data_IF_998883577857
#
_entry.id   IF_998883577857
#
_cell.length_a   1.000
_cell.length_b   1.000
_cell.length_c   1.000
_cell.angle_alpha   90.00
_cell.angle_beta   90.00
_cell.angle_gamma   90.00
#
_symmetry.space_group_name_H-M   'P 1'
#
loop_
_entity.id
_entity.type
_entity.pdbx_description
1 polymer ?
#
# COMPACT_ATOMS: atom_id res chain seq x y z
N UNK A 1 -1.30 5.17 7.54
CA UNK A 1 -0.61 4.20 6.60
C UNK A 1 -0.76 3.64 6.01
N UNK A 2 -0.58 3.65 4.40
CA UNK A 2 -1.18 2.46 3.29
C UNK A 2 -0.38 2.71 1.93
N UNK A 3 -0.82 0.98 1.30
CA UNK A 3 0.49 0.68 0.50
C UNK A 3 -1.09 0.83 -0.49
N UNK A 4 -0.60 2.12 -1.57
CA UNK A 4 -2.12 2.40 -2.47
C UNK A 4 -1.78 1.58 -3.65
N UNK A 5 -2.99 0.61 -4.05
CA UNK A 5 -3.34 -0.10 -5.28
C UNK A 5 -4.54 0.73 -6.02
N UNK A 6 -5.05 1.60 -6.29
CA UNK A 6 -5.60 2.04 -6.99
C UNK A 6 -6.35 0.91 -8.08
N UNK A 7 -5.29 0.34 -8.45
CA UNK A 7 -5.33 -0.57 -9.65
C UNK A 7 -5.16 -2.05 -9.83
N UNK A 8 -5.46 -3.17 -9.89
CA UNK A 8 -4.94 -4.90 -9.62
C UNK A 8 -3.71 -4.34 -10.92
N UNK A 9 -3.00 -3.74 -10.84
CA UNK A 9 -1.77 -3.85 -11.55
C UNK A 9 -0.55 -2.62 -10.49
N UNK A 10 0.40 -2.94 -10.04
CA UNK A 10 1.01 -2.34 -9.22
C UNK A 10 1.60 -1.23 -9.90
N UNK A 11 2.53 -1.33 -11.24
CA UNK A 11 2.91 -0.38 -11.75
C UNK A 11 1.94 0.90 -12.32
N UNK A 12 0.89 0.10 -12.58
CA UNK A 12 -0.52 1.77 -12.97
C UNK A 12 -0.64 2.36 -11.55
N UNK A 13 -0.60 1.70 -10.15
CA UNK A 13 -1.16 1.80 -9.47
C UNK A 13 -0.26 3.12 -9.16
N UNK A 14 0.96 2.66 -8.95
CA UNK A 14 2.32 3.66 -8.90
C UNK A 14 2.38 4.88 -10.04
N UNK A 15 1.58 5.05 -11.00
CA UNK A 15 2.02 5.61 -11.89
C UNK A 15 1.03 7.11 -11.89
N UNK A 16 -0.32 6.23 -11.00
CA UNK A 16 -1.23 7.58 -11.27
C UNK A 16 -1.14 8.49 -9.46
N UNK A 17 -0.22 8.38 -9.20
CA UNK A 17 -0.03 8.86 -7.70
C UNK A 17 0.50 9.82 -7.52
N UNK A 18 0.08 10.66 -6.80
CA UNK A 18 0.70 12.37 -6.93
C UNK A 18 2.13 11.93 -6.28
N UNK A 19 2.73 13.24 -6.18
CA UNK A 19 4.34 13.12 -5.73
C UNK A 19 4.67 13.11 -4.51
N UNK A 20 3.68 13.18 -3.56
CA UNK A 20 3.39 13.24 -2.43
C UNK A 20 3.85 11.91 -1.88
N UNK A 21 2.71 11.31 -2.28
CA UNK A 21 2.14 9.86 -1.86
C UNK A 21 3.33 9.01 -2.44
N UNK A 22 3.79 9.26 -3.67
CA UNK A 22 4.32 8.44 -4.47
C UNK A 22 5.95 8.11 -3.52
N UNK A 23 6.35 9.10 -2.98
CA UNK A 23 7.60 9.45 -2.31
C UNK A 23 7.20 8.42 -1.06
N UNK A 24 5.88 9.01 -0.37
CA UNK A 24 5.84 8.21 1.26
C UNK A 24 5.69 6.54 0.78
N UNK A 25 5.19 6.41 -0.28
CA UNK A 25 5.10 4.95 -0.54
C UNK A 25 6.76 3.96 -0.38
N UNK A 26 7.46 4.66 -1.32
CA UNK A 26 8.70 4.25 -0.76
C UNK A 26 9.68 3.69 0.64
N UNK A 27 9.26 4.60 1.43
CA UNK A 27 9.47 4.87 2.82
C UNK A 27 8.54 3.71 3.74
N UNK A 28 7.44 3.86 3.52
CA UNK A 28 6.48 2.61 4.25
C UNK A 28 6.48 1.22 3.53
N UNK A 29 6.61 1.27 2.66
CA UNK A 29 6.78 0.18 2.00
C UNK A 29 8.05 -0.78 2.66
N UNK A 30 9.14 -0.32 2.97
CA UNK A 30 10.53 -0.48 3.73
C UNK A 30 10.04 -0.61 4.97
N UNK A 31 8.95 -0.35 5.87
CA UNK A 31 8.96 -0.08 7.35
C UNK A 31 7.76 -1.44 7.30
N UNK A 32 7.05 -1.56 6.13
CA UNK A 32 6.44 -2.72 6.76
C UNK A 32 7.12 -4.41 6.23
N UNK A 33 7.92 -4.06 5.55
CA UNK A 33 8.44 -4.76 5.08
C UNK A 33 10.08 -5.58 6.17
N UNK A 34 10.05 -4.27 6.67
CA UNK A 34 10.77 -3.99 7.88
C UNK A 34 10.59 -4.94 9.17
N UNK A 35 8.98 -4.37 9.87
CA UNK A 35 8.32 -5.17 10.64
C UNK A 35 8.08 -6.40 10.67
N UNK A 36 7.52 -6.91 9.35
CA UNK A 36 7.43 -8.31 9.10
C UNK A 36 8.30 -9.42 9.19
N UNK A 37 9.89 -8.78 8.69
CA UNK A 37 10.33 -9.78 8.17
C UNK A 37 11.61 -9.11 10.09
N UNK A 38 11.19 -8.83 11.11
CA UNK A 38 11.97 -8.71 12.24
C UNK A 38 13.63 -7.57 11.62
N UNK A 39 12.98 -6.63 10.89
CA UNK A 39 14.61 -5.98 11.04
C UNK A 39 14.78 -5.09 11.92
N UNK A 40 15.89 -4.25 12.35
CA UNK A 40 15.76 -3.90 13.54
C UNK A 40 15.90 -2.70 12.71
N UNK A 41 15.84 -0.84 13.24
CA UNK A 41 16.72 0.14 12.81
C UNK A 41 18.33 0.45 13.01
N UNK A 42 18.51 1.34 12.66
CA UNK A 42 20.04 1.66 13.12
C UNK A 42 20.12 1.69 14.30
N UNK A 43 19.72 2.38 15.58
CA UNK A 43 19.58 1.84 16.89
C UNK A 43 19.36 0.57 17.41
N UNK A 44 19.39 -0.30 16.80
CA UNK A 44 19.09 -1.69 17.28
C UNK A 44 17.63 -1.97 17.51
N UNK A 45 16.19 -1.08 17.46
CA UNK A 45 15.26 -1.44 18.22
C UNK A 45 14.71 -1.37 16.95
N UNK A 46 13.41 -2.63 17.36
CA UNK A 46 12.57 -3.14 16.31
C UNK A 46 11.31 -2.11 15.52
N UNK A 47 10.74 -2.65 14.80
CA UNK A 47 10.04 -1.27 14.31
C UNK A 47 8.70 -2.32 14.30
N UNK A 48 8.09 -1.83 16.09
CA UNK A 48 6.99 -2.44 16.50
C UNK A 48 5.67 -2.04 15.92
N UNK A 49 5.84 -0.70 15.73
CA UNK A 49 4.58 0.37 15.74
C UNK A 49 3.64 -0.57 14.15
N UNK A 50 4.50 -1.18 13.75
CA UNK A 50 3.82 -1.38 12.08
C UNK A 50 3.36 -2.83 12.57
N UNK A 51 3.60 -3.87 13.01
CA UNK A 51 3.52 -4.98 12.57
C UNK A 51 2.06 -4.96 12.85
N UNK A 52 0.85 -4.90 13.88
CA UNK A 52 0.09 -5.08 13.56
C UNK A 52 -1.22 -4.60 12.91
N UNK A 53 -0.37 -2.91 12.38
CA UNK A 53 -1.12 -2.24 11.24
C UNK A 53 -1.77 -3.01 10.29
N UNK A 54 -3.37 -2.88 9.92
CA UNK A 54 -4.03 -3.81 8.88
C UNK A 54 -3.37 -3.83 7.78
N UNK A 55 -2.60 -3.06 6.80
CA UNK A 55 -1.42 -2.93 6.15
C UNK A 55 -0.62 -3.88 5.92
N UNK A 56 0.08 -3.90 7.09
CA UNK A 56 0.56 -4.83 7.60
C UNK A 56 0.25 -6.73 7.59
N UNK A 57 -0.67 -6.74 7.80
CA UNK A 57 -1.47 -7.76 8.47
C UNK A 57 -1.63 -8.01 7.27
N UNK A 58 -2.24 -7.73 6.10
CA UNK A 58 -2.37 -7.99 4.55
C UNK A 58 -1.46 -8.65 3.38
N UNK A 59 0.00 -7.79 3.84
CA UNK A 59 1.12 -7.86 3.24
C UNK A 59 1.88 -9.41 3.90
N UNK A 60 1.36 -9.46 5.15
CA UNK A 60 2.37 -10.72 5.79
C UNK A 60 2.99 -11.87 5.39
N UNK A 61 1.84 -12.77 4.81
CA UNK A 61 2.43 -13.78 3.93
C UNK A 61 2.99 -13.71 2.13
N UNK A 62 3.12 -12.35 2.26
CA UNK A 62 3.53 -11.85 0.57
C UNK A 62 4.61 -11.19 0.96
N UNK A 63 5.98 -11.21 0.94
CA UNK A 63 6.50 -10.02 1.65
C UNK A 63 7.57 -9.89 -0.12
N UNK A 64 7.78 -11.06 -0.55
CA UNK A 64 8.12 -10.67 -2.08
C UNK A 64 7.52 -10.25 -2.85
N UNK A 65 6.13 -10.27 -3.08
CA UNK A 65 5.44 -9.06 -3.94
C UNK A 65 5.09 -7.52 -2.84
N UNK A 66 5.21 -7.66 -2.02
CA UNK A 66 5.39 -6.26 -1.45
C UNK A 66 6.89 -5.66 -1.75
N UNK A 67 8.11 -6.17 -1.56
CA UNK A 67 9.16 -6.15 -2.20
C UNK A 67 9.11 -5.65 -3.38
N UNK A 68 8.59 -6.19 -4.32
CA UNK A 68 8.17 -5.87 -5.75
C UNK A 68 7.64 -4.72 -6.08
N UNK A 69 6.52 -4.00 -4.89
CA UNK A 69 5.76 -3.14 -4.81
C UNK A 69 6.90 -1.93 -4.71
N UNK A 70 7.98 -2.13 -3.49
CA UNK A 70 8.89 -1.03 -3.40
C UNK A 70 9.30 -0.74 -4.46
N UNK A 71 10.07 -1.54 -4.59
CA UNK A 71 11.06 -1.67 -6.00
C UNK A 71 10.25 -0.89 -6.89
N UNK A 72 9.27 -1.20 -7.67
CA UNK A 72 8.42 -0.36 -8.23
C UNK A 72 8.09 1.57 -8.14
N UNK A 73 7.87 1.11 -6.55
CA UNK A 73 7.85 2.86 -5.98
C UNK A 73 9.58 3.59 -6.18
N UNK A 74 10.17 2.83 -6.15
CA UNK A 74 11.43 3.33 -6.54
C UNK A 74 11.40 3.89 -8.08
N UNK A 75 11.17 2.48 -8.61
CA UNK A 75 12.00 3.22 -10.19
C UNK A 75 10.85 4.08 -10.55
N UNK A 76 9.41 3.97 -10.51
CA UNK A 76 8.51 5.48 -10.49
C UNK A 76 9.15 6.94 -10.17
N UNK A 77 9.83 6.63 -9.12
CA UNK A 77 10.45 8.01 -8.52
C UNK A 77 11.18 8.35 -9.06
N UNK A 78 12.30 7.34 -9.25
CA UNK A 78 13.38 7.77 -9.94
C UNK A 78 12.93 8.41 -11.72
N UNK A 79 12.29 7.83 -12.78
CA UNK A 79 11.77 8.30 -13.65
C UNK A 79 10.76 9.52 -13.87
N UNK A 80 10.36 9.84 -12.72
CA UNK A 80 9.96 11.22 -12.20
C UNK A 80 11.02 12.32 -12.15
N UNK A 81 12.39 12.10 -12.50
CA UNK A 81 13.30 13.05 -11.96
C UNK A 81 13.80 13.16 -10.31
N UNK A 82 13.11 12.63 -9.88
CA UNK A 82 13.70 12.74 -8.18
C UNK A 82 14.98 12.03 -7.90
N UNK A 83 15.44 12.30 -6.64
CA UNK A 83 16.76 11.64 -6.28
C UNK A 83 15.87 10.56 -5.19
N UNK A 84 16.85 9.30 -5.11
CA UNK A 84 16.44 8.40 -4.55
C UNK A 84 17.50 7.30 -3.61
N UNK A 85 17.96 7.15 -2.82
CA UNK A 85 19.26 7.12 -1.67
C UNK A 85 18.60 5.55 -1.32
N UNK A 86 17.51 4.83 -1.10
CA UNK A 86 16.98 3.64 -0.57
C UNK A 86 17.54 2.99 -1.80
N UNK A 87 18.09 1.52 -1.40
CA UNK A 87 18.00 0.29 -1.94
C UNK A 87 16.87 -0.39 -2.65
N UNK A 88 17.14 -0.87 -3.68
CA UNK A 88 16.17 -1.95 -3.93
C UNK A 88 15.79 -3.20 -3.06
N UNK A 89 15.23 -3.73 -2.95
CA UNK A 89 15.19 -5.38 -2.17
C UNK A 89 15.23 -6.15 -3.07
N UNK A 90 16.37 -7.36 -3.07
CA UNK A 90 16.43 -8.74 -3.85
C UNK A 90 15.22 -9.51 -3.81
N UNK A 91 14.98 -9.81 -4.97
CA UNK A 91 13.68 -10.43 -4.93
C UNK A 91 14.08 -11.90 -5.54
N UNK A 92 14.41 -13.17 -4.89
CA UNK A 92 15.19 -14.21 -5.28
C UNK A 92 14.47 -14.91 -6.30
N UNK A 93 13.06 -15.00 -6.29
CA UNK A 93 12.61 -15.93 -7.02
C UNK A 93 10.90 -15.65 -7.37
N UNK A 94 10.20 -16.10 -8.52
CA UNK A 94 8.79 -15.90 -8.76
C UNK A 94 8.17 -16.00 -7.35
N UNK A 95 7.38 -14.73 -6.99
CA UNK A 95 6.47 -14.49 -5.71
C UNK A 95 4.74 -14.87 -6.66
N UNK A 96 3.86 -15.49 -5.51
CA UNK A 96 2.53 -14.72 -5.87
C UNK A 96 2.09 -13.53 -5.49
N UNK A 97 1.17 -13.45 -6.29
CA UNK A 97 0.52 -11.87 -5.86
C UNK A 97 -0.51 -12.41 -4.62
N UNK A 98 -0.93 -11.38 -3.89
CA UNK A 98 -2.13 -11.84 -3.03
C UNK A 98 -3.20 -12.55 -3.30
N UNK A 99 -3.98 -12.63 -2.10
CA UNK A 99 -5.29 -13.77 -2.63
C UNK A 99 -6.18 -12.48 -2.90
N UNK A 100 -6.23 -10.88 -2.07
CA UNK A 100 -6.77 -10.05 -2.09
C UNK A 100 -6.15 -8.90 -3.39
N UNK A 101 -5.17 -9.43 -4.21
CA UNK A 101 -4.74 -8.41 -5.41
C UNK A 101 -5.94 -9.17 -6.34
N UNK A 102 -6.63 -8.03 -7.23
CA UNK A 102 -7.52 -7.97 -8.13
C UNK A 102 -9.09 -7.98 -7.19
N UNK A 103 -9.72 -7.52 -6.22
CA UNK A 103 -10.42 -7.78 -5.90
C UNK A 103 -10.90 -6.42 -6.36
N UNK A 104 -12.05 -6.28 -6.99
CA UNK A 104 -12.43 -4.35 -7.59
C UNK A 104 -12.98 -3.77 -6.15
N UNK A 105 -13.57 -4.15 -5.39
CA UNK A 105 -13.91 -3.60 -4.14
C UNK A 105 -12.71 -2.84 -3.47
N UNK A 106 -11.86 -3.74 -2.95
CA UNK A 106 -10.70 -3.06 -2.68
C UNK A 106 -10.00 -2.20 -3.28
N UNK A 107 -9.79 -2.31 -4.87
CA UNK A 107 -8.71 -1.57 -5.64
C UNK A 107 -9.79 -0.31 -5.35
N UNK A 108 -10.59 -0.15 -5.74
CA UNK A 108 -12.03 0.85 -5.89
C UNK A 108 -11.89 1.87 -4.82
N UNK A 109 -11.83 1.45 -3.58
CA UNK A 109 -11.58 1.56 -1.91
C UNK A 109 -10.30 2.38 -1.99
N UNK A 110 -9.31 2.04 -2.73
CA UNK A 110 -8.22 2.89 -2.81
C UNK A 110 -8.39 4.13 -3.54
N UNK A 111 -8.77 3.98 -4.90
CA UNK A 111 -9.45 5.12 -5.34
C UNK A 111 -10.24 5.97 -4.46
N UNK A 112 -11.32 5.51 -4.25
CA UNK A 112 -12.28 6.59 -3.21
C UNK A 112 -11.32 7.60 -2.24
N UNK A 113 -10.20 6.73 -1.03
CA UNK A 113 -9.70 7.58 -0.85
C UNK A 113 -8.72 8.28 -1.25
N UNK A 114 -7.49 7.93 -2.03
CA UNK A 114 -7.08 8.74 -2.84
C UNK A 114 -7.68 10.43 -3.31
N UNK A 115 -8.72 10.48 -4.34
CA UNK A 115 -10.02 11.16 -4.67
C UNK A 115 -10.51 12.22 -3.33
N UNK A 116 -10.66 11.18 -2.24
CA UNK A 116 -10.96 12.61 -0.86
C UNK A 116 -9.92 12.77 -0.27
N UNK A 117 -8.65 12.65 -0.11
CA UNK A 117 -7.74 12.96 -0.04
C UNK A 117 -6.77 14.41 -0.83
N UNK A 118 -6.87 14.16 -2.15
CA UNK A 118 -6.72 15.18 -2.90
C UNK A 118 -7.34 14.76 -4.00
N UNK A 119 -8.42 15.36 -3.89
CA UNK A 119 -9.84 15.58 -5.20
C UNK A 119 -9.65 16.55 -6.51
N UNK A 120 -8.81 17.99 -6.19
CA UNK A 120 -8.16 18.14 -7.32
C UNK A 120 -6.82 17.52 -8.14
N UNK A 121 -6.23 16.71 -7.42
CA UNK A 121 -5.44 16.15 -8.26
C UNK A 121 -6.26 14.71 -8.88
N UNK A 122 -7.34 13.71 -8.55
CA UNK A 122 -7.43 12.62 -8.91
C UNK A 122 -8.34 12.95 -9.58
N UNK A 123 -9.39 13.44 -9.66
CA UNK A 123 -10.65 13.94 -10.38
C UNK A 123 -10.36 14.15 -11.80
N UNK A 124 -8.99 14.21 -12.13
CA UNK A 124 -8.58 13.78 -13.65
C UNK A 124 -8.67 12.53 -14.22
N UNK A 125 -8.43 11.36 -13.40
CA UNK A 125 -8.75 10.49 -13.81
C UNK A 125 -10.10 9.33 -13.67
N UNK A 126 -11.38 10.47 -13.82
CA UNK A 126 -12.65 10.38 -13.63
C UNK A 126 -13.10 8.53 -13.24
N UNK A 127 -12.75 8.12 -11.99
CA UNK A 127 -12.67 7.35 -11.40
C UNK A 127 -14.29 7.27 -11.13
N UNK A 128 -15.17 5.91 -11.39
CA UNK A 128 -16.25 6.05 -10.90
C UNK A 128 -16.42 5.25 -9.39
N UNK A 129 -16.24 6.27 -8.05
CA UNK A 129 -16.46 5.78 -7.46
C UNK A 129 -16.80 6.84 -6.31
N UNK A 130 -17.09 6.65 -4.72
CA UNK A 130 -17.77 7.30 -4.05
C UNK A 130 -16.14 7.79 -2.94
N UNK A 131 -16.42 9.34 -3.32
CA UNK A 131 -15.23 9.65 -2.39
C UNK A 131 -15.17 9.63 -0.46
N UNK A 132 -16.35 8.92 -0.13
CA UNK A 132 -16.87 8.84 1.24
C UNK A 132 -16.79 7.42 1.26
N UNK A 133 -16.65 6.65 0.42
CA UNK A 133 -16.06 5.23 0.84
C UNK A 133 -14.96 4.94 1.46
N UNK A 134 -15.18 3.64 2.59
CA UNK A 134 -14.10 3.39 3.34
C UNK A 134 -13.25 2.47 2.51
N UNK A 135 -11.90 2.42 3.49
CA UNK A 135 -10.98 1.60 3.04
C UNK A 135 -11.36 0.02 3.75
N UNK A 136 -11.39 -0.63 2.53
CA UNK A 136 -11.59 -2.11 2.61
C UNK A 136 -10.29 -2.83 3.09
N UNK A 137 -10.34 -3.88 4.01
CA UNK A 137 -8.99 -4.52 4.47
C UNK A 137 -9.60 -6.46 4.45
N UNK A 138 -8.37 -6.97 4.29
CA UNK A 138 -8.50 -8.06 4.82
C UNK A 138 -7.70 -8.54 6.15
N UNK A 139 -8.43 -9.08 7.42
CA UNK A 139 -7.88 -9.76 8.55
C UNK A 139 -6.76 -10.72 8.33
N UNK A 140 -6.26 -11.25 9.44
CA UNK A 140 -5.27 -12.06 9.63
C UNK A 140 -6.01 -13.52 9.22
N UNK A 141 -7.11 -13.83 9.17
CA UNK A 141 -7.91 -14.99 8.87
C UNK A 141 -7.94 -14.47 7.25
N UNK A 142 -8.00 -13.76 6.38
CA UNK A 142 -8.35 -13.38 5.43
C UNK A 142 -10.05 -12.71 5.33
N UNK A 143 -10.91 -12.72 6.53
CA UNK A 143 -11.82 -12.02 6.05
C UNK A 143 -11.97 -10.63 5.81
N UNK A 144 -12.87 -9.89 5.21
CA UNK A 144 -13.24 -9.09 4.83
C UNK A 144 -14.03 -8.01 5.48
N UNK A 145 -13.27 -6.83 6.11
CA UNK A 145 -13.97 -5.74 6.15
C UNK A 145 -13.94 -4.26 5.89
N UNK A 146 -15.22 -3.37 6.76
CA UNK A 146 -14.42 -1.81 6.14
C UNK A 146 -13.92 -1.53 7.39
N UNK A 147 -13.38 -0.25 7.26
CA UNK A 147 -12.78 0.55 8.67
C UNK A 147 -13.27 2.17 7.91
N UNK A 148 -14.60 2.24 8.80
CA UNK A 148 -15.11 3.55 8.52
C UNK A 148 -14.42 4.99 9.76
N UNK A 149 -14.51 5.97 8.73
CA UNK A 149 -13.78 7.37 9.61
C UNK A 149 -14.80 7.45 10.57
N UNK A 150 -14.08 7.49 12.01
CA UNK A 150 -15.01 8.31 13.02
C UNK A 150 -15.73 7.24 13.90
N UNK A 151 -15.80 6.14 13.36
CA UNK A 151 -16.39 4.40 13.94
C UNK A 151 -14.76 3.79 14.60
N UNK A 152 -15.42 3.23 15.62
CA UNK A 152 -14.65 2.16 16.69
C UNK A 152 -14.61 0.74 16.29
N UNK A 153 -13.71 0.48 15.77
CA UNK A 153 -14.00 -1.47 14.95
C UNK A 153 -14.24 -1.47 13.48
N UNK A 154 -13.85 -2.66 13.30
CA UNK A 154 -14.65 -3.44 11.84
C UNK A 154 -15.82 -3.57 11.48
N UNK A 155 -15.98 -3.36 10.54
CA UNK A 155 -17.33 -3.50 9.90
C UNK A 155 -17.11 -4.79 8.73
N UNK A 156 -17.43 -6.00 9.17
CA UNK A 156 -17.32 -7.20 8.55
C UNK A 156 -18.65 -7.45 7.10
N UNK A 157 -17.89 -7.68 5.93
CA UNK A 157 -18.59 -7.76 4.82
C UNK A 157 -19.36 -9.18 4.75
#
# INVERSE_FOLDING_TARGET
>A
MQTFLPYPDIKKSLQVLDNKRLGKQRVEAYQIISAITGRKKLDGTPYKGWLNHPCSVMWKNYVPALKYYMNMCIEEWESRGFKNTMKKEDIDETFEYPFWFGDKKFHDSHKSNLLKKEPEFYSKYNWNVNSNDPYVWTDDKGKWYEQHTGKKGRVYL
#
